data_IF_131522095428
#
_entry.id   IF_131522095428
#
_cell.length_a   1.000
_cell.length_b   1.000
_cell.length_c   1.000
_cell.angle_alpha   90.00
_cell.angle_beta   90.00
_cell.angle_gamma   90.00
#
_symmetry.space_group_name_H-M   'P 1'
#
loop_
_entity.id
_entity.type
_entity.pdbx_description
1 polymer ?
#
# COMPACT_ATOMS: atom_id res chain seq x y z
N UNK A 1 15.15 12.61 49.81
CA UNK A 1 14.17 11.85 48.76
C UNK A 1 14.25 10.65 48.74
N UNK A 2 12.94 10.08 49.29
CA UNK A 2 12.96 8.49 49.78
C UNK A 2 12.25 7.24 48.83
N UNK A 3 13.59 6.39 49.06
CA UNK A 3 13.60 5.49 47.82
C UNK A 3 12.61 5.01 47.49
N UNK A 4 11.28 4.93 48.69
CA UNK A 4 9.54 4.36 48.27
C UNK A 4 9.11 4.73 47.05
N UNK A 5 9.75 6.25 46.94
CA UNK A 5 8.61 6.38 45.77
C UNK A 5 8.74 6.14 44.51
N UNK A 6 10.53 5.68 44.35
CA UNK A 6 10.64 5.30 42.76
C UNK A 6 10.43 3.74 42.53
N UNK A 7 9.88 3.01 43.67
CA UNK A 7 9.61 1.54 43.53
C UNK A 7 8.22 2.01 42.87
N UNK A 8 7.31 2.99 43.24
CA UNK A 8 5.99 2.71 42.73
C UNK A 8 5.79 3.16 41.28
N UNK A 9 6.82 3.70 40.49
CA UNK A 9 6.32 3.91 38.98
C UNK A 9 6.70 2.71 38.16
N UNK A 10 7.10 1.86 38.68
CA UNK A 10 7.50 0.24 37.92
C UNK A 10 6.51 -0.63 38.46
N UNK A 11 5.03 -0.28 38.76
CA UNK A 11 4.21 -1.89 38.60
C UNK A 11 3.94 -2.03 37.37
N UNK A 12 4.77 -2.78 36.53
CA UNK A 12 4.41 -3.36 35.29
C UNK A 12 2.95 -4.32 35.30
N UNK A 13 2.28 -3.59 34.93
CA UNK A 13 0.75 -3.99 35.18
C UNK A 13 0.75 -5.28 33.97
N UNK A 14 0.29 -6.57 34.89
CA UNK A 14 0.60 -7.81 33.94
C UNK A 14 -0.27 -7.55 33.28
N UNK A 15 -0.41 -7.54 31.25
CA UNK A 15 -0.88 -7.29 30.46
C UNK A 15 -1.29 -8.65 30.61
N UNK A 16 -2.36 -9.24 30.52
CA UNK A 16 -3.62 -10.48 30.37
C UNK A 16 -3.61 -10.81 28.70
N UNK A 17 -3.13 -11.49 28.23
CA UNK A 17 -2.70 -11.97 26.84
C UNK A 17 -4.02 -12.49 26.12
N UNK A 18 -4.57 -11.81 25.41
CA UNK A 18 -6.01 -12.29 25.29
C UNK A 18 -5.96 -12.91 23.76
N UNK A 19 -6.57 -13.42 23.09
CA UNK A 19 -7.15 -14.19 21.49
C UNK A 19 -6.74 -13.02 21.10
N UNK A 20 -7.22 -11.98 20.98
CA UNK A 20 -7.36 -10.80 20.24
C UNK A 20 -6.32 -10.25 19.93
N UNK A 21 -5.46 -10.02 20.98
CA UNK A 21 -4.22 -9.46 20.94
C UNK A 21 -3.23 -10.65 20.13
N UNK A 22 -2.93 -11.96 20.80
CA UNK A 22 -2.49 -12.48 19.96
C UNK A 22 -2.69 -12.49 17.91
N UNK A 23 -3.68 -12.42 18.02
CA UNK A 23 -4.58 -12.68 16.19
C UNK A 23 -3.99 -11.09 15.53
N UNK A 24 -4.47 -10.16 16.68
CA UNK A 24 -3.80 -8.99 15.92
C UNK A 24 -2.24 -8.98 15.86
N UNK A 25 -1.77 -9.16 16.70
CA UNK A 25 -0.16 -9.59 16.37
C UNK A 25 0.23 -10.06 15.24
N UNK A 26 0.06 -11.19 15.34
CA UNK A 26 0.48 -12.09 14.33
C UNK A 26 0.09 -11.90 12.54
N UNK A 27 -1.45 -11.37 12.78
CA UNK A 27 -1.93 -10.68 11.33
C UNK A 27 -1.17 -9.73 10.99
N UNK A 28 -0.68 -8.61 12.73
CA UNK A 28 0.11 -7.51 11.74
C UNK A 28 1.46 -7.66 11.45
N UNK A 29 2.27 -8.95 11.71
CA UNK A 29 3.50 -8.95 11.90
C UNK A 29 3.18 -9.68 10.03
N UNK A 30 2.93 -10.59 9.97
CA UNK A 30 2.17 -11.20 8.88
C UNK A 30 2.08 -11.09 7.37
N UNK A 31 0.48 -10.20 7.95
CA UNK A 31 0.24 -9.30 6.43
C UNK A 31 0.59 -8.22 6.41
N UNK A 32 0.97 -7.34 7.09
CA UNK A 32 1.57 -5.79 7.55
C UNK A 32 2.98 -5.85 6.52
N UNK A 33 3.56 -7.49 7.21
CA UNK A 33 4.87 -7.25 6.39
C UNK A 33 5.14 -7.32 4.77
N UNK A 34 3.76 -7.88 4.45
CA UNK A 34 3.57 -8.66 2.98
C UNK A 34 3.24 -7.28 2.85
N UNK A 35 2.29 -6.45 3.04
CA UNK A 35 1.72 -4.78 2.62
C UNK A 35 2.89 -3.84 2.68
N UNK A 36 3.76 -3.72 3.72
CA UNK A 36 4.89 -3.43 3.10
C UNK A 36 5.74 -3.54 2.13
N UNK A 37 6.04 -4.61 1.86
CA UNK A 37 6.34 -5.00 0.76
C UNK A 37 5.94 -4.38 -0.34
N UNK A 38 4.90 -5.00 -1.10
CA UNK A 38 3.75 -4.20 -2.12
C UNK A 38 3.93 -2.66 -2.07
N UNK A 39 3.72 -2.50 -0.96
CA UNK A 39 3.81 -0.60 -1.39
C UNK A 39 5.08 -0.09 -1.29
N UNK A 40 6.12 -0.46 -0.96
CA UNK A 40 7.05 -0.66 -1.29
C UNK A 40 7.68 -0.53 -2.53
N UNK A 41 7.71 -1.75 -3.19
CA UNK A 41 7.29 -1.97 -4.17
C UNK A 41 6.73 -1.02 -5.64
N UNK A 42 5.62 -0.79 -5.12
CA UNK A 42 4.33 0.31 -5.81
C UNK A 42 5.07 2.18 -5.67
N UNK A 43 6.07 2.30 -4.57
CA UNK A 43 6.41 3.69 -4.32
C UNK A 43 7.80 3.83 -4.34
N UNK A 44 8.79 2.74 -4.42
CA UNK A 44 9.93 2.96 -4.16
C UNK A 44 10.67 2.17 -5.67
N UNK A 45 9.73 1.46 -6.61
CA UNK A 45 10.37 1.21 -7.98
C UNK A 45 10.20 2.38 -9.37
N UNK A 46 11.83 3.14 -8.81
CA UNK A 46 11.95 3.90 -10.88
C UNK A 46 13.38 3.60 -10.99
N UNK A 47 12.98 2.30 -11.54
CA UNK A 47 14.08 1.93 -12.76
C UNK A 47 13.66 2.58 -13.93
N UNK A 48 13.94 3.77 -14.33
CA UNK A 48 13.96 3.97 -15.46
C UNK A 48 13.50 3.67 -16.86
N UNK A 49 14.61 2.44 -16.79
CA UNK A 49 14.54 1.79 -18.37
C UNK A 49 13.45 0.45 -18.54
N UNK A 50 13.32 -0.24 -16.98
CA UNK A 50 12.52 -1.16 -17.19
C UNK A 50 11.06 -1.18 -17.13
N UNK A 51 10.73 -0.29 -16.93
CA UNK A 51 9.08 0.18 -17.45
C UNK A 51 9.07 0.54 -18.93
N UNK A 52 9.93 1.02 -19.54
CA UNK A 52 10.08 1.85 -20.46
C UNK A 52 9.84 0.97 -22.11
N UNK A 53 9.31 0.64 -23.16
CA UNK A 53 9.33 0.11 -24.45
C UNK A 53 10.70 -0.01 -24.94
N UNK A 54 10.85 -1.01 -24.84
CA UNK A 54 12.41 -1.56 -24.84
C UNK A 54 13.07 -0.37 -26.11
N UNK A 55 14.57 0.06 -25.65
CA UNK A 55 14.94 0.50 -26.88
C UNK A 55 15.28 -0.10 -28.32
N UNK A 56 15.50 -1.15 -28.48
CA UNK A 56 16.13 -1.92 -29.32
C UNK A 56 14.96 -2.47 -30.32
N UNK A 57 13.59 -1.99 -29.50
CA UNK A 57 11.92 -2.70 -30.21
C UNK A 57 11.02 -1.31 -30.03
N UNK A 58 10.96 0.02 -30.35
CA UNK A 58 10.72 0.86 -30.19
C UNK A 58 8.97 0.63 -31.09
N UNK A 59 8.09 1.38 -30.49
CA UNK A 59 6.65 0.83 -31.44
C UNK A 59 6.63 2.04 -32.13
N UNK A 60 6.10 1.75 -33.68
CA UNK A 60 5.32 2.75 -34.43
C UNK A 60 4.62 3.32 -34.20
N UNK A 61 4.17 4.47 -34.69
CA UNK A 61 3.26 5.56 -34.54
C UNK A 61 1.58 4.98 -34.65
N UNK A 62 1.68 4.46 -35.62
CA UNK A 62 0.52 3.16 -35.94
C UNK A 62 0.30 2.46 -34.52
N UNK A 63 1.18 1.57 -34.03
CA UNK A 63 1.04 0.95 -32.88
C UNK A 63 0.34 1.67 -31.37
N UNK A 64 0.85 3.31 -31.28
CA UNK A 64 0.20 4.13 -30.40
C UNK A 64 -0.87 4.74 -30.09
N UNK A 65 -2.36 4.34 -31.32
CA UNK A 65 -2.64 4.88 -31.27
C UNK A 65 -3.84 5.28 -29.86
N UNK A 66 -3.93 3.71 -28.95
CA UNK A 66 -4.74 3.38 -27.64
C UNK A 66 -4.32 3.99 -26.43
N UNK A 67 -2.57 4.66 -27.06
CA UNK A 67 -1.90 5.05 -25.57
C UNK A 67 -1.69 6.54 -25.35
N UNK A 68 -1.21 7.37 -26.42
CA UNK A 68 -1.30 8.72 -26.50
C UNK A 68 -2.10 9.36 -27.92
N UNK A 69 -2.38 10.74 -27.64
CA UNK A 69 -1.96 11.54 -29.07
C UNK A 69 -1.04 12.46 -29.14
N UNK A 70 -0.49 12.84 -30.02
CA UNK A 70 0.39 13.89 -30.06
C UNK A 70 -0.25 14.85 -31.24
N UNK A 71 -0.71 16.36 -30.68
CA UNK A 71 -1.09 17.45 -31.84
C UNK A 71 0.06 18.21 -32.19
N UNK A 72 0.12 18.98 -33.22
CA UNK A 72 0.71 20.12 -33.83
C UNK A 72 -0.45 21.04 -34.28
N UNK A 73 -0.50 22.55 -33.79
CA UNK A 73 -1.03 23.36 -34.41
C UNK A 73 -2.80 22.72 -34.46
N UNK A 74 -3.20 21.78 -33.51
CA UNK A 74 -4.02 21.30 -33.56
C UNK A 74 -4.61 20.01 -34.07
N UNK A 75 -3.20 19.33 -34.90
CA UNK A 75 -3.95 18.26 -35.77
C UNK A 75 -2.60 17.04 -35.54
N UNK A 76 -3.31 15.86 -35.74
CA UNK A 76 -2.48 15.07 -35.00
C UNK A 76 -0.91 14.33 -35.93
N UNK A 77 0.04 14.18 -35.03
CA UNK A 77 1.07 14.31 -36.06
C UNK A 77 1.14 12.92 -37.51
N UNK A 78 0.33 11.92 -36.93
CA UNK A 78 -0.20 11.71 -38.09
C UNK A 78 -0.60 12.20 -39.41
N UNK A 79 -1.56 12.58 -39.58
CA UNK A 79 -2.35 13.62 -40.46
C UNK A 79 -0.96 14.67 -40.80
N UNK A 80 -0.18 15.22 -40.19
CA UNK A 80 0.85 16.11 -40.33
C UNK A 80 1.64 15.17 -41.25
N UNK A 81 2.03 14.05 -40.56
CA UNK A 81 3.19 12.72 -41.84
C UNK A 81 2.47 12.08 -42.44
N UNK A 82 1.44 12.12 -42.97
CA UNK A 82 0.34 11.93 -44.21
C UNK A 82 0.11 12.52 -45.25
N UNK A 83 0.29 14.01 -45.00
CA UNK A 83 -0.17 15.23 -45.23
C UNK A 83 1.71 15.78 -46.14
N UNK A 84 2.80 15.21 -45.86
CA UNK A 84 4.26 15.76 -46.11
C UNK A 84 4.19 16.98 -45.25
N UNK A 85 3.72 17.39 -44.35
CA UNK A 85 3.78 18.73 -44.16
C UNK A 85 4.93 19.27 -42.62
N UNK A 86 5.76 17.41 -41.60
CA UNK A 86 6.41 17.75 -40.91
C UNK A 86 7.96 17.46 -41.64
N UNK A 87 8.98 18.23 -41.31
CA UNK A 87 10.44 17.92 -42.18
C UNK A 87 11.08 18.28 -41.16
N UNK A 88 12.31 17.09 -41.21
CA UNK A 88 13.20 16.81 -40.31
C UNK A 88 14.24 17.58 -40.76
N UNK A 89 15.25 18.48 -40.07
CA UNK A 89 16.80 18.64 -40.57
C UNK A 89 17.68 18.20 -40.09
N UNK A 90 18.33 17.50 -40.72
CA UNK A 90 19.50 16.53 -40.20
C UNK A 90 20.65 17.20 -40.08
N UNK A 91 21.18 18.24 -40.62
CA UNK A 91 22.38 19.01 -40.75
C UNK A 91 21.95 20.29 -41.17
N UNK A 92 22.81 21.45 -41.23
CA UNK A 92 22.50 23.03 -41.41
C UNK A 92 22.44 23.29 -42.81
N UNK A 93 21.92 22.86 -43.54
CA UNK A 93 22.13 22.56 -45.00
C UNK A 93 20.87 21.69 -45.74
N UNK A 94 20.44 20.60 -45.08
CA UNK A 94 19.47 19.31 -45.55
C UNK A 94 18.37 19.44 -44.44
N UNK A 95 17.04 19.70 -45.39
CA UNK A 95 16.10 19.62 -44.35
C UNK A 95 15.30 18.28 -45.44
N UNK A 96 14.59 17.73 -45.47
CA UNK A 96 13.83 16.39 -45.66
C UNK A 96 12.24 16.01 -45.12
N UNK A 97 10.86 15.76 -45.98
CA UNK A 97 9.98 15.32 -45.39
C UNK A 97 10.39 14.23 -44.17
N UNK A 98 9.58 14.14 -43.32
CA UNK A 98 9.29 13.39 -41.75
C UNK A 98 8.66 11.98 -42.08
N UNK A 99 9.14 10.90 -42.74
CA UNK A 99 8.02 10.00 -42.81
C UNK A 99 7.56 9.15 -41.60
N UNK A 100 6.48 8.33 -41.87
CA UNK A 100 6.09 7.44 -40.16
C UNK A 100 7.20 6.62 -39.94
N UNK A 101 7.97 5.64 -41.30
CA UNK A 101 9.04 5.21 -40.58
C UNK A 101 10.26 5.80 -39.51
N UNK A 102 10.70 6.98 -40.33
CA UNK A 102 11.61 7.78 -39.27
C UNK A 102 11.21 8.09 -37.71
N UNK A 103 9.81 7.80 -37.54
CA UNK A 103 9.39 7.94 -35.66
C UNK A 103 9.11 6.53 -35.21
N UNK A 104 10.23 6.63 -33.90
CA UNK A 104 9.89 5.34 -32.88
C UNK A 104 9.25 5.84 -31.68
N UNK A 105 8.42 5.11 -31.35
CA UNK A 105 7.56 5.84 -30.02
C UNK A 105 8.27 4.91 -28.77
N UNK A 106 8.41 4.70 -27.43
CA UNK A 106 8.57 4.33 -26.27
C UNK A 106 7.32 4.75 -25.50
N UNK A 107 7.05 4.05 -24.89
CA UNK A 107 5.50 4.44 -23.85
C UNK A 107 6.08 3.77 -22.83
N UNK A 108 5.73 4.68 -21.69
CA UNK A 108 6.04 4.18 -20.09
C UNK A 108 5.09 3.41 -19.54
N UNK A 109 5.41 2.10 -18.89
CA UNK A 109 4.07 1.36 -18.13
C UNK A 109 4.10 1.36 -16.98
N UNK A 110 5.03 2.11 -16.21
CA UNK A 110 4.87 2.31 -15.02
C UNK A 110 3.56 2.60 -14.49
N UNK A 111 2.60 3.88 -14.81
CA UNK A 111 1.40 3.47 -14.41
C UNK A 111 0.57 2.70 -14.46
N UNK A 112 0.79 2.02 -15.11
CA UNK A 112 -0.52 0.68 -14.96
C UNK A 112 0.32 -0.16 -14.43
N UNK A 113 2.00 -0.38 -14.31
CA UNK A 113 2.37 -1.69 -13.52
C UNK A 113 2.10 -1.03 -11.76
N UNK A 114 2.37 -0.04 -11.31
CA UNK A 114 1.85 0.60 -10.28
C UNK A 114 0.16 0.24 -10.36
N UNK A 115 -0.67 0.68 -11.06
CA UNK A 115 -2.02 0.57 -10.56
C UNK A 115 -2.35 -0.93 -10.23
N UNK A 116 -1.62 -1.91 -11.21
CA UNK A 116 -1.70 -3.38 -10.80
C UNK A 116 -1.24 -3.56 -9.56
N UNK A 117 0.49 -2.84 -8.47
CA UNK A 117 0.92 -3.48 -7.91
C UNK A 117 -0.77 -3.28 -6.42
N UNK A 118 -0.71 -1.18 -6.57
CA UNK A 118 -2.35 -1.36 -5.44
C UNK A 118 -2.99 -1.75 -5.45
N UNK A 119 -3.57 -2.34 -6.68
CA UNK A 119 -4.68 -3.36 -6.76
C UNK A 119 -4.58 -4.50 -6.34
N UNK A 120 -3.26 -5.39 -6.48
CA UNK A 120 -3.01 -6.62 -5.07
C UNK A 120 -3.00 -6.20 -4.18
N UNK A 121 -2.25 -4.72 -3.37
CA UNK A 121 -2.82 -4.69 -1.96
C UNK A 121 -3.62 -4.01 -1.53
N UNK A 122 -5.24 -4.24 -2.25
CA UNK A 122 -6.04 -3.81 -1.21
C UNK A 122 -6.48 -5.27 -0.49
N UNK A 123 -6.47 -6.44 -0.76
CA UNK A 123 -6.57 -7.64 0.00
C UNK A 123 -5.66 -7.57 1.33
N UNK A 124 -4.65 -7.12 1.26
CA UNK A 124 -3.78 -7.64 2.38
C UNK A 124 -3.81 -6.04 3.77
N UNK A 125 -4.14 -4.95 2.77
CA UNK A 125 -4.54 -3.57 3.13
C UNK A 125 -5.56 -3.80 4.10
N UNK A 126 -6.91 -4.69 3.57
CA UNK A 126 -8.07 -5.18 4.46
C UNK A 126 -7.95 -5.34 5.76
N UNK A 127 -6.78 -6.91 5.37
CA UNK A 127 -6.79 -8.24 6.39
C UNK A 127 -5.94 -7.44 7.42
N UNK A 128 -4.46 -5.94 6.79
CA UNK A 128 -4.01 -5.68 7.56
C UNK A 128 -5.04 -5.13 8.80
N UNK A 129 -5.87 -4.30 8.29
CA UNK A 129 -7.04 -3.70 8.89
C UNK A 129 -7.53 -4.22 9.94
N UNK A 130 -8.34 -5.17 9.44
CA UNK A 130 -8.55 -5.75 10.20
C UNK A 130 -7.86 -7.01 11.62
N UNK A 131 -6.64 -6.69 10.81
CA UNK A 131 -5.65 -7.22 12.34
C UNK A 131 -5.33 -6.38 13.53
N UNK A 132 -5.62 -4.97 13.04
CA UNK A 132 -5.10 -3.74 14.01
C UNK A 132 -6.20 -3.36 14.76
N UNK A 133 -7.22 -3.69 14.37
CA UNK A 133 -8.60 -3.21 15.29
C UNK A 133 -8.55 -4.71 15.95
N UNK A 134 -8.48 -5.86 15.81
CA UNK A 134 -8.21 -7.31 16.23
C UNK A 134 -6.94 -6.83 17.73
N UNK A 135 -6.09 -5.94 17.63
CA UNK A 135 -4.64 -5.79 18.00
C UNK A 135 -5.25 -4.75 18.68
N UNK A 136 -5.81 -3.59 18.66
CA UNK A 136 -6.38 -2.50 19.27
C UNK A 136 -7.40 -2.80 20.76
N UNK A 137 -8.74 -4.23 20.04
CA UNK A 137 -9.61 -4.40 20.83
C UNK A 137 -8.85 -5.24 22.19
N UNK A 138 -7.76 -5.76 21.43
CA UNK A 138 -7.03 -7.27 22.71
C UNK A 138 -6.66 -6.26 23.69
N UNK A 139 -5.93 -5.38 23.23
CA UNK A 139 -5.31 -4.08 23.61
C UNK A 139 -5.90 -4.00 24.93
N UNK A 140 -7.56 -2.90 24.35
CA UNK A 140 -8.29 -2.34 25.43
C UNK A 140 -8.65 -3.50 26.16
N UNK A 141 -8.92 -4.76 26.11
CA UNK A 141 -9.12 -5.62 27.19
C UNK A 141 -8.18 -6.10 28.33
N UNK A 142 -7.15 -6.43 27.37
CA UNK A 142 -6.08 -6.38 28.48
C UNK A 142 -5.61 -5.11 29.70
N UNK A 143 -6.24 -4.42 29.47
CA UNK A 143 -6.09 -2.79 29.93
C UNK A 143 -7.62 -2.51 30.79
N UNK A 144 -8.69 -3.39 30.65
CA UNK A 144 -9.44 -3.05 31.83
C UNK A 144 -9.10 -3.41 33.30
N UNK A 145 -9.51 -2.68 34.08
CA UNK A 145 -9.23 -2.81 35.68
C UNK A 145 -10.01 -4.30 35.86
N UNK A 146 -9.41 -4.85 36.30
CA UNK A 146 -10.10 -6.39 37.48
C UNK A 146 -11.49 -5.91 37.99
N UNK A 147 -12.39 -5.56 37.60
CA UNK A 147 -13.61 -5.21 38.93
C UNK A 147 -13.62 -6.36 39.86
N UNK A 148 -13.07 -5.68 40.98
CA UNK A 148 -13.17 -6.95 42.05
C UNK A 148 -14.79 -7.07 42.43
N UNK A 149 -14.71 -8.60 42.01
CA UNK A 149 -16.14 -8.81 42.43
C UNK A 149 -16.51 -8.26 43.87
N UNK A 150 -18.28 -8.05 44.16
CA UNK A 150 -18.29 -7.78 44.95
C UNK A 150 -18.37 -8.88 45.85
N UNK A 151 -17.85 -8.56 47.12
CA UNK A 151 -16.99 -9.32 48.73
C UNK A 151 -18.70 -10.40 48.54
N UNK A 152 -18.48 -11.37 47.93
CA UNK A 152 -19.35 -12.32 48.88
C UNK A 152 -19.47 -11.70 50.54
N UNK A 153 -20.74 -11.33 50.58
CA UNK A 153 -21.33 -10.75 52.10
C UNK A 153 -21.46 -12.30 52.44
N UNK A 154 -20.31 -12.56 53.28
CA UNK A 154 -20.24 -13.86 53.97
C UNK A 154 -21.08 -13.69 55.10
N UNK A 155 -22.79 -13.73 54.77
CA UNK A 155 -23.83 -14.23 55.76
C UNK A 155 -23.53 -14.28 56.88
N UNK A 156 -23.07 -13.85 57.95
CA UNK A 156 -22.95 -14.39 59.24
C UNK A 156 -23.75 -15.15 59.96
N UNK A 157 -24.55 -15.45 59.65
CA UNK A 157 -25.95 -16.56 59.90
C UNK A 157 -25.31 -17.72 59.72
N UNK A 158 -24.50 -18.64 60.48
CA UNK A 158 -24.11 -19.91 60.14
C UNK A 158 -25.31 -20.81 60.44
N UNK A 159 -26.58 -20.74 59.70
CA UNK A 159 -27.58 -21.60 59.53
C UNK A 159 -27.78 -22.34 58.97
N UNK A 160 -27.28 -23.65 58.72
CA UNK A 160 -27.17 -24.72 57.63
C UNK A 160 -29.08 -24.99 57.52
N UNK A 161 -30.13 -24.26 56.68
CA UNK A 161 -31.32 -24.49 56.57
C UNK A 161 -31.16 -26.10 55.91
N UNK A 162 -32.05 -26.89 56.40
CA UNK A 162 -32.33 -28.44 55.66
C UNK A 162 -33.12 -28.06 54.65
N UNK A 163 -32.30 -29.09 53.71
CA UNK A 163 -33.27 -29.13 52.14
C UNK A 163 -34.75 -29.88 52.95
N UNK A 164 -35.85 -28.93 52.03
CA UNK A 164 -37.10 -30.34 51.64
C UNK A 164 -36.74 -30.89 49.94
#
# INVERSE_FOLDING_TARGET
MNIRQITQITKIRQIRLNAFLIIGLVGLLTVGSALAVQLYRAFGGSEEDIWWTARHRPLELEQTKGAFELLILNKSIRQHVAEGSLYVVTDETSYGPLHAGDMAVRLNGWPKAQASMLAYALVPCFLCGASVAFLLVGLLQALRPEEEAPAREEDETGERRPFP
#
